data_IF_950785810710
#
_entry.id   IF_950785810710
#
_cell.length_a   1.000
_cell.length_b   1.000
_cell.length_c   1.000
_cell.angle_alpha   90.00
_cell.angle_beta   90.00
_cell.angle_gamma   90.00
#
_symmetry.space_group_name_H-M   'P 1'
#
loop_
_entity.id
_entity.type
_entity.pdbx_description
1 polymer ?
#
# COMPACT_ATOMS: atom_id res chain seq x y z
N UNK A 1 49.19 -21.05 34.13
CA UNK A 1 48.41 -20.89 34.19
C UNK A 1 47.35 -19.67 33.76
N UNK A 2 47.50 -19.78 32.62
CA UNK A 2 46.31 -18.55 32.15
C UNK A 2 44.46 -19.06 31.83
N UNK A 3 44.05 -18.04 32.60
CA UNK A 3 42.76 -18.58 32.95
C UNK A 3 41.68 -17.59 31.72
N UNK A 4 41.11 -18.20 31.01
CA UNK A 4 40.42 -18.01 30.13
C UNK A 4 39.37 -17.33 30.64
N UNK A 5 38.45 -16.31 30.49
CA UNK A 5 37.58 -15.91 30.55
C UNK A 5 36.93 -14.82 29.72
N UNK A 6 36.63 -14.63 28.42
CA UNK A 6 36.29 -13.59 27.00
C UNK A 6 36.19 -13.88 26.07
N UNK A 7 34.54 -14.89 25.94
CA UNK A 7 34.66 -15.73 24.51
C UNK A 7 33.25 -15.82 24.47
N UNK A 8 32.03 -14.92 24.63
CA UNK A 8 30.80 -15.25 23.91
C UNK A 8 30.71 -13.70 23.67
N UNK A 9 30.80 -13.43 22.91
CA UNK A 9 29.94 -12.60 21.90
C UNK A 9 29.78 -12.98 20.29
N UNK A 10 30.57 -13.38 19.99
CA UNK A 10 31.57 -14.17 18.58
C UNK A 10 30.68 -15.47 18.08
N UNK A 11 29.93 -16.27 18.85
CA UNK A 11 29.52 -17.72 18.44
C UNK A 11 28.55 -17.03 17.68
N UNK A 12 27.17 -15.99 18.47
CA UNK A 12 26.07 -15.99 17.48
C UNK A 12 26.43 -15.37 16.09
N UNK A 13 27.37 -14.50 16.48
CA UNK A 13 27.61 -13.30 15.19
C UNK A 13 28.24 -14.67 13.92
N UNK A 14 28.58 -15.50 14.00
CA UNK A 14 29.21 -16.43 12.99
C UNK A 14 28.61 -17.20 12.38
N UNK A 15 27.07 -17.29 12.63
CA UNK A 15 25.86 -17.69 12.31
C UNK A 15 25.13 -17.53 10.92
N UNK A 16 25.40 -16.40 10.90
CA UNK A 16 24.27 -14.89 10.20
C UNK A 16 25.37 -14.82 8.79
N UNK A 17 26.15 -15.10 8.79
CA UNK A 17 27.42 -14.73 7.51
C UNK A 17 27.55 -16.03 6.59
N UNK A 18 27.61 -16.32 5.57
CA UNK A 18 28.32 -17.61 5.01
C UNK A 18 29.09 -16.91 4.17
N UNK A 19 30.65 -17.62 3.97
CA UNK A 19 31.81 -16.74 4.12
C UNK A 19 31.27 -15.99 1.59
N UNK A 20 29.99 -16.14 1.63
CA UNK A 20 30.05 -15.39 0.38
C UNK A 20 28.79 -14.11 0.28
N UNK A 21 28.37 -13.74 1.70
CA UNK A 21 27.49 -12.65 1.48
C UNK A 21 26.19 -13.09 1.58
N UNK A 22 25.71 -14.40 1.83
CA UNK A 22 24.00 -14.48 1.66
C UNK A 22 24.19 -14.98 2.77
N UNK A 23 22.42 -13.94 3.12
CA UNK A 23 21.87 -14.01 4.55
C UNK A 23 20.90 -15.20 4.88
N UNK A 24 21.14 -15.51 5.75
CA UNK A 24 20.34 -17.24 5.87
C UNK A 24 19.45 -16.50 7.57
N UNK A 25 18.10 -16.73 6.80
CA UNK A 25 17.13 -16.24 7.92
C UNK A 25 16.93 -17.33 9.15
N UNK A 26 17.22 -16.56 10.05
CA UNK A 26 17.01 -17.22 11.33
C UNK A 26 15.96 -18.31 11.68
N UNK A 27 15.91 -19.16 12.43
CA UNK A 27 14.96 -20.18 12.42
C UNK A 27 13.56 -20.09 13.11
N UNK A 28 12.41 -19.50 13.17
CA UNK A 28 11.08 -19.19 12.77
C UNK A 28 10.96 -18.04 12.75
N UNK A 29 11.22 -17.02 12.24
CA UNK A 29 11.48 -15.90 11.29
C UNK A 29 9.87 -16.32 10.60
N UNK A 30 9.59 -16.36 10.41
CA UNK A 30 8.36 -16.82 9.48
C UNK A 30 7.21 -16.41 10.16
N UNK A 31 7.26 -16.89 11.45
CA UNK A 31 5.96 -16.96 12.49
C UNK A 31 5.64 -15.65 13.16
N UNK A 32 7.41 -15.21 13.36
CA UNK A 32 7.43 -13.84 13.85
C UNK A 32 6.99 -13.01 13.30
N UNK A 33 7.53 -13.38 11.56
CA UNK A 33 6.81 -12.11 10.94
C UNK A 33 5.40 -12.15 10.60
N UNK A 34 4.39 -13.25 10.60
CA UNK A 34 3.28 -13.66 10.31
C UNK A 34 2.79 -12.98 11.41
N UNK A 35 2.78 -13.25 12.86
CA UNK A 35 2.49 -12.78 14.14
C UNK A 35 2.61 -11.33 14.35
N UNK A 36 3.47 -10.61 14.03
CA UNK A 36 3.86 -9.27 13.81
C UNK A 36 2.70 -8.38 12.97
N UNK A 37 2.84 -9.56 11.69
CA UNK A 37 1.93 -8.36 10.78
C UNK A 37 0.13 -9.03 11.33
N UNK A 38 -0.13 -9.55 11.76
CA UNK A 38 -1.10 -9.93 12.15
C UNK A 38 -1.08 -9.18 13.18
N UNK A 39 -0.86 -9.49 14.36
CA UNK A 39 -0.95 -8.25 15.49
C UNK A 39 -1.02 -6.84 15.02
N UNK A 40 -0.27 -6.26 13.74
CA UNK A 40 -0.22 -4.80 13.29
C UNK A 40 -1.62 -4.59 12.62
N UNK A 41 -2.14 -5.69 11.82
CA UNK A 41 -3.74 -5.68 11.18
C UNK A 41 -4.80 -5.75 11.78
N UNK A 42 -4.43 -6.15 13.63
CA UNK A 42 -5.27 -6.25 14.02
C UNK A 42 -5.37 -4.94 15.26
N UNK A 43 -4.61 -4.49 15.24
CA UNK A 43 -4.44 -3.20 16.11
C UNK A 43 -4.65 -1.85 14.76
N UNK A 44 -4.17 -2.20 13.55
CA UNK A 44 -5.36 -0.96 12.80
C UNK A 44 -6.60 -1.23 12.46
N UNK A 45 -7.44 -2.18 12.26
CA UNK A 45 -8.97 -2.47 12.61
C UNK A 45 -9.10 -2.15 13.87
N UNK A 46 -8.78 -2.58 14.91
CA UNK A 46 -9.15 -2.53 16.69
C UNK A 46 -9.41 -1.28 16.71
N UNK A 47 -8.22 -0.23 16.03
CA UNK A 47 -8.17 1.47 16.42
C UNK A 47 -9.21 1.99 15.61
N UNK A 48 -10.26 1.53 15.15
CA UNK A 48 -11.10 2.20 14.19
C UNK A 48 -12.60 2.01 15.04
N UNK A 49 -12.65 0.91 16.68
CA UNK A 49 -13.88 0.80 17.14
C UNK A 49 -13.55 1.13 18.13
N UNK A 50 -12.51 2.13 18.44
CA UNK A 50 -11.91 2.29 19.74
C UNK A 50 -12.79 3.06 20.70
N UNK A 51 -13.77 3.79 19.90
CA UNK A 51 -14.29 4.85 20.14
C UNK A 51 -15.94 4.29 19.68
N UNK A 52 -16.58 3.68 20.47
CA UNK A 52 -17.86 3.33 20.70
C UNK A 52 -18.93 4.29 20.22
N UNK A 53 -19.75 4.58 19.33
CA UNK A 53 -20.70 5.69 18.75
C UNK A 53 -21.75 5.44 18.22
N UNK A 54 -22.91 5.48 18.28
CA UNK A 54 -23.87 5.24 17.45
C UNK A 54 -24.60 5.84 16.82
N UNK A 55 -23.67 6.98 16.55
CA UNK A 55 -23.87 7.93 14.86
C UNK A 55 -23.21 7.02 13.74
N UNK A 56 -23.66 7.39 12.59
CA UNK A 56 -22.66 6.78 10.98
C UNK A 56 -21.91 6.80 11.26
N UNK A 57 -20.75 6.24 10.28
CA UNK A 57 -19.33 6.34 10.15
C UNK A 57 -19.14 7.59 9.94
N UNK A 58 -19.69 7.96 8.74
CA UNK A 58 -19.80 9.21 7.70
C UNK A 58 -19.69 10.94 8.57
N UNK A 59 -20.30 10.84 9.85
CA UNK A 59 -20.40 11.83 10.72
C UNK A 59 -19.09 12.79 11.27
N UNK A 60 -18.94 14.09 11.39
CA UNK A 60 -17.74 14.35 11.39
C UNK A 60 -17.25 14.04 13.22
N UNK A 61 -17.70 13.96 13.53
CA UNK A 61 -17.79 13.58 15.45
C UNK A 61 -16.79 11.93 15.00
N UNK A 62 -17.67 11.11 14.54
CA UNK A 62 -16.94 9.87 14.19
C UNK A 62 -15.67 9.78 13.67
N UNK A 63 -15.54 10.42 12.35
CA UNK A 63 -13.89 10.60 11.77
C UNK A 63 -13.27 11.37 11.95
N UNK A 64 -13.28 11.94 13.15
CA UNK A 64 -12.42 12.94 13.40
C UNK A 64 -11.67 12.11 14.75
N UNK A 65 -12.80 11.24 15.54
CA UNK A 65 -12.09 10.06 16.72
C UNK A 65 -11.59 9.16 15.79
N UNK A 66 -11.84 8.61 15.06
CA UNK A 66 -11.21 7.63 14.35
C UNK A 66 -9.95 7.79 13.52
N UNK A 67 -9.99 9.23 13.18
CA UNK A 67 -8.56 9.53 12.59
C UNK A 67 -7.46 9.69 13.48
N UNK A 68 -8.13 10.51 14.63
CA UNK A 68 -6.81 10.43 15.47
C UNK A 68 -6.29 8.68 16.23
N UNK A 69 -7.30 7.80 16.78
CA UNK A 69 -6.85 6.59 16.97
C UNK A 69 -5.91 5.84 15.51
N UNK A 70 -6.21 6.20 14.68
CA UNK A 70 -5.85 5.76 13.21
C UNK A 70 -4.51 5.90 13.06
N UNK A 71 -4.08 7.79 13.18
CA UNK A 71 -3.12 8.29 13.02
C UNK A 71 -2.14 7.69 14.10
N UNK A 72 -2.23 7.17 15.51
CA UNK A 72 -1.95 6.79 17.01
C UNK A 72 -1.43 5.43 16.14
N UNK A 73 -1.95 4.79 15.60
CA UNK A 73 -1.51 3.11 15.77
C UNK A 73 -0.43 3.34 14.55
N UNK A 74 -0.88 4.01 13.16
CA UNK A 74 0.49 4.06 12.65
C UNK A 74 1.36 5.06 12.60
N UNK A 75 1.76 5.64 13.61
CA UNK A 75 2.86 6.02 13.92
C UNK A 75 3.49 5.53 14.97
N UNK A 76 3.05 4.63 15.74
CA UNK A 76 3.06 3.14 16.51
C UNK A 76 3.63 2.49 15.46
N UNK A 77 3.47 2.34 14.54
CA UNK A 77 3.33 1.04 13.63
C UNK A 77 5.48 1.00 12.91
N UNK A 78 6.39 1.41 13.20
CA UNK A 78 7.38 1.41 12.76
C UNK A 78 8.00 0.58 13.82
N UNK A 79 7.77 0.85 15.25
CA UNK A 79 7.59 0.26 16.41
C UNK A 79 7.80 -1.87 16.55
N UNK A 80 6.75 -1.96 15.36
CA UNK A 80 6.63 -3.14 15.34
C UNK A 80 7.55 -3.70 14.36
N UNK A 81 8.11 -2.94 13.71
CA UNK A 81 9.07 -3.15 12.58
C UNK A 81 10.82 -3.15 13.61
N UNK A 82 10.93 -2.19 13.79
CA UNK A 82 12.10 -1.85 14.92
C UNK A 82 12.25 -3.53 15.87
N UNK A 83 10.99 -3.33 16.65
CA UNK A 83 11.00 -4.73 17.48
C UNK A 83 11.05 -6.09 16.89
N UNK A 84 10.85 -6.28 15.44
CA UNK A 84 10.83 -7.57 14.55
C UNK A 84 12.45 -7.86 14.61
N UNK A 85 12.96 -6.26 14.15
CA UNK A 85 14.63 -6.54 13.71
C UNK A 85 15.45 -6.79 14.75
N UNK A 86 14.39 -6.60 16.29
CA UNK A 86 15.63 -6.20 17.30
C UNK A 86 15.31 -8.12 17.63
N UNK A 87 14.03 -8.80 17.54
CA UNK A 87 13.66 -10.26 18.14
C UNK A 87 14.53 -10.90 17.67
N UNK A 88 14.49 -11.09 15.68
CA UNK A 88 15.28 -11.69 14.93
C UNK A 88 16.32 -11.28 14.68
N UNK A 89 17.12 -10.48 14.79
CA UNK A 89 18.72 -10.16 14.73
C UNK A 89 18.92 -9.54 13.25
N UNK A 90 17.59 -9.66 12.69
CA UNK A 90 18.34 -9.38 11.44
C UNK A 90 18.72 -7.73 11.33
N UNK A 91 20.04 -7.81 10.66
CA UNK A 91 20.87 -6.61 10.42
C UNK A 91 21.01 -6.28 8.88
N UNK A 92 19.57 -5.41 8.43
CA UNK A 92 19.86 -5.11 7.30
C UNK A 92 20.51 -3.71 7.10
N UNK A 93 21.31 -3.76 5.80
CA UNK A 93 22.61 -2.29 5.58
C UNK A 93 21.77 -0.70 5.91
N UNK A 94 20.35 -1.11 5.33
CA UNK A 94 19.83 0.01 5.24
C UNK A 94 19.17 0.30 6.68
N UNK A 95 18.54 1.90 6.70
CA UNK A 95 18.34 2.65 7.82
C UNK A 95 16.81 1.98 7.95
N UNK A 96 16.47 2.00 9.25
CA UNK A 96 14.58 1.82 9.32
C UNK A 96 13.81 2.30 8.44
N UNK A 97 13.71 3.87 8.04
CA UNK A 97 13.41 4.88 7.77
C UNK A 97 13.33 4.27 6.10
N UNK A 98 14.50 3.68 5.88
CA UNK A 98 14.87 3.08 4.76
C UNK A 98 14.11 2.11 4.26
N UNK A 99 14.07 1.16 4.91
CA UNK A 99 13.35 -0.46 4.37
C UNK A 99 11.82 0.32 4.73
N UNK A 100 11.21 1.19 5.42
CA UNK A 100 9.88 1.51 5.08
C UNK A 100 9.98 2.46 4.12
N UNK A 101 10.74 2.73 2.94
CA UNK A 101 10.68 3.62 1.71
C UNK A 101 10.16 4.77 1.99
N UNK A 102 11.06 5.58 2.92
CA UNK A 102 11.30 6.81 3.47
C UNK A 102 12.78 7.15 3.26
N UNK A 103 12.58 7.46 1.65
CA UNK A 103 14.21 8.06 1.52
C UNK A 103 14.03 8.81 0.35
N UNK A 104 15.40 9.62 0.23
CA UNK A 104 15.25 10.75 -1.07
C UNK A 104 15.78 10.71 -2.46
N UNK A 105 16.89 9.33 -2.32
CA UNK A 105 17.45 9.02 -3.34
C UNK A 105 15.89 7.78 -4.45
N UNK A 106 15.65 8.66 -5.61
CA UNK A 106 14.75 7.84 -6.42
C UNK A 106 13.69 8.70 -6.18
N UNK A 107 13.49 9.59 -5.52
CA UNK A 107 11.93 9.65 -4.84
C UNK A 107 11.04 10.52 -6.03
N UNK A 108 11.71 11.23 -7.04
CA UNK A 108 11.14 11.81 -8.13
C UNK A 108 10.77 11.09 -8.88
N UNK A 109 11.25 10.09 -10.05
CA UNK A 109 10.71 8.94 -10.35
C UNK A 109 9.97 8.42 -9.41
N UNK A 110 9.54 7.87 -8.15
CA UNK A 110 9.33 7.38 -7.19
C UNK A 110 7.53 8.28 -7.12
N UNK A 111 7.63 9.22 -7.43
CA UNK A 111 6.32 9.81 -7.38
C UNK A 111 5.48 10.27 -8.68
N UNK A 112 6.29 10.18 -9.63
CA UNK A 112 5.81 10.18 -11.14
C UNK A 112 5.45 9.07 -11.93
N UNK A 113 6.34 8.16 -11.82
CA UNK A 113 6.14 6.84 -13.09
C UNK A 113 5.34 6.13 -12.45
N UNK A 114 5.09 5.42 -10.84
CA UNK A 114 4.35 4.48 -10.60
C UNK A 114 2.87 5.28 -10.94
N UNK A 115 2.38 6.72 -10.34
CA UNK A 115 1.23 7.27 -10.88
C UNK A 115 0.70 7.71 -12.44
N UNK A 116 1.77 7.64 -12.80
CA UNK A 116 1.82 7.42 -14.68
C UNK A 116 1.62 6.25 -14.81
N UNK A 117 1.67 5.19 -14.64
CA UNK A 117 1.60 4.28 -15.06
C UNK A 117 0.16 3.74 -14.74
N UNK A 118 -0.23 3.78 -13.14
CA UNK A 118 -1.61 4.20 -12.23
C UNK A 118 -2.78 4.82 -13.68
N UNK A 119 -2.41 5.99 -13.96
CA UNK A 119 -3.00 6.69 -14.68
C UNK A 119 -3.74 5.93 -16.19
N UNK A 120 -2.31 5.39 -16.79
CA UNK A 120 -2.47 4.48 -18.20
C UNK A 120 -3.29 3.39 -17.56
N UNK A 121 -3.33 2.69 -16.58
CA UNK A 121 -4.65 2.00 -16.45
C UNK A 121 -5.42 2.18 -16.66
N UNK A 122 -5.85 3.56 -16.06
CA UNK A 122 -7.35 4.30 -15.80
C UNK A 122 -7.77 4.96 -17.03
N UNK A 123 -6.90 4.96 -18.00
CA UNK A 123 -7.14 5.74 -19.09
C UNK A 123 -8.59 5.89 -20.24
N UNK A 124 -8.98 4.67 -19.67
CA UNK A 124 -10.71 4.64 -20.45
C UNK A 124 -11.43 5.60 -19.12
N UNK A 125 -11.45 5.51 -18.05
CA UNK A 125 -12.44 6.30 -17.01
C UNK A 125 -11.56 7.99 -17.17
N UNK A 126 -10.53 7.97 -17.47
CA UNK A 126 -10.29 9.61 -17.52
C UNK A 126 -10.67 10.28 -18.87
N UNK A 127 -10.63 9.31 -20.07
CA UNK A 127 -11.03 9.74 -21.42
C UNK A 127 -12.70 9.90 -20.94
N UNK A 128 -13.33 9.13 -20.68
CA UNK A 128 -14.85 8.92 -19.94
C UNK A 128 -15.30 10.43 -19.03
N UNK A 129 -14.00 10.69 -18.49
CA UNK A 129 -14.84 11.87 -17.51
C UNK A 129 -14.21 13.13 -19.03
N UNK A 130 -13.34 13.21 -19.08
CA UNK A 130 -12.97 14.37 -19.85
C UNK A 130 -13.76 14.42 -21.20
N UNK A 131 -14.80 13.50 -21.53
CA UNK A 131 -15.49 13.59 -22.40
C UNK A 131 -17.28 14.34 -21.67
N UNK A 132 -17.53 13.41 -20.82
CA UNK A 132 -18.79 14.23 -20.06
C UNK A 132 -18.15 15.71 -18.74
N UNK A 133 -16.92 16.04 -19.48
CA UNK A 133 -17.00 17.26 -18.55
C UNK A 133 -17.19 18.53 -19.51
N UNK A 134 -17.87 19.56 -18.99
CA UNK A 134 -18.64 20.28 -19.70
C UNK A 134 -17.30 21.40 -19.90
N UNK A 135 -16.28 21.28 -19.17
CA UNK A 135 -15.68 22.62 -18.79
C UNK A 135 -14.59 22.15 -20.22
N UNK A 136 -13.75 23.11 -20.31
CA UNK A 136 -12.46 23.13 -20.92
C UNK A 136 -11.15 22.54 -20.15
N UNK A 137 -10.17 22.17 -21.28
CA UNK A 137 -8.67 21.78 -20.20
C UNK A 137 -8.44 23.26 -19.39
N UNK A 138 -8.44 24.60 -20.03
CA UNK A 138 -7.83 25.43 -19.09
C UNK A 138 -8.83 25.63 -17.97
N UNK A 139 -10.25 24.96 -17.68
CA UNK A 139 -10.55 25.37 -16.53
C UNK A 139 -10.24 24.15 -15.50
N UNK A 140 -10.35 23.20 -16.15
CA UNK A 140 -9.28 22.22 -15.05
C UNK A 140 -7.85 22.91 -15.21
N UNK A 141 -7.10 22.93 -15.51
CA UNK A 141 -5.72 24.02 -14.68
C UNK A 141 -6.28 25.23 -14.16
N UNK A 142 -7.30 25.93 -14.04
CA UNK A 142 -7.12 26.62 -13.18
C UNK A 142 -7.90 26.33 -11.94
N UNK A 143 -8.51 25.31 -11.88
CA UNK A 143 -8.95 24.40 -10.65
C UNK A 143 -7.64 23.66 -10.00
N UNK A 144 -6.66 23.25 -10.75
CA UNK A 144 -5.76 22.62 -9.91
C UNK A 144 -5.12 23.53 -9.43
N UNK A 145 -4.48 25.23 -9.84
CA UNK A 145 -3.93 26.16 -9.48
C UNK A 145 -4.83 27.09 -8.75
N UNK A 146 -6.00 26.73 -8.37
CA UNK A 146 -7.37 27.50 -7.25
C UNK A 146 -6.61 26.96 -5.80
N UNK A 147 -5.88 27.79 -5.21
CA UNK A 147 -6.09 27.54 -3.95
C UNK A 147 -6.66 27.81 -2.95
N UNK A 148 -8.26 28.80 -3.25
CA UNK A 148 -9.77 28.38 -2.48
C UNK A 148 -10.20 27.25 -2.75
N UNK A 149 -10.40 26.49 -3.89
CA UNK A 149 -11.00 24.89 -4.06
C UNK A 149 -9.99 24.37 -3.38
N UNK A 150 -8.57 24.08 -3.14
CA UNK A 150 -7.96 23.17 -1.94
C UNK A 150 -8.10 23.50 -0.59
N UNK A 151 -8.45 24.87 -0.64
CA UNK A 151 -8.70 25.06 1.03
C UNK A 151 -10.11 24.23 1.45
N UNK A 152 -11.04 24.37 0.48
CA UNK A 152 -12.45 23.67 0.44
C UNK A 152 -12.07 22.33 0.82
N UNK A 153 -11.52 21.47 -0.25
CA UNK A 153 -11.25 20.15 -0.25
C UNK A 153 -10.44 19.76 0.82
N UNK A 154 -9.41 20.52 1.39
CA UNK A 154 -9.11 20.13 2.61
C UNK A 154 -10.02 20.24 4.21
N UNK A 155 -10.81 21.47 3.75
CA UNK A 155 -12.12 21.54 5.29
C UNK A 155 -13.24 20.07 4.97
N UNK A 156 -12.68 19.66 3.92
CA UNK A 156 -13.94 18.70 4.35
C UNK A 156 -13.00 17.38 4.60
N UNK A 157 -13.79 17.14 5.85
CA UNK A 157 -13.49 16.01 6.51
C UNK A 157 -13.23 14.44 5.38
N UNK A 158 -14.15 14.52 5.07
CA UNK A 158 -14.43 12.93 4.12
C UNK A 158 -13.25 13.21 2.79
N UNK A 159 -13.19 14.60 2.06
CA UNK A 159 -12.04 14.44 1.48
C UNK A 159 -10.74 13.93 1.70
N UNK A 160 -10.30 14.53 2.82
CA UNK A 160 -9.38 14.44 4.02
C UNK A 160 -9.27 12.85 4.16
N UNK A 161 -9.76 12.43 4.68
CA UNK A 161 -10.15 11.03 5.07
C UNK A 161 -9.82 10.03 3.33
N UNK A 162 -10.20 10.20 2.50
CA UNK A 162 -10.53 9.07 1.63
C UNK A 162 -9.36 9.59 0.30
N UNK A 163 -8.76 10.67 0.35
CA UNK A 163 -7.83 11.64 -0.51
C UNK A 163 -6.04 11.48 0.38
N UNK A 164 -5.85 11.37 1.52
CA UNK A 164 -4.69 11.53 2.07
C UNK A 164 -4.68 10.79 3.60
N UNK A 165 -5.62 11.06 4.12
CA UNK A 165 -5.35 9.96 5.79
C UNK A 165 -5.64 8.38 5.45
N UNK A 166 -6.54 8.00 5.17
CA UNK A 166 -6.52 6.90 4.38
C UNK A 166 -5.45 5.91 3.79
N UNK A 167 -5.34 6.74 2.48
CA UNK A 167 -4.18 6.04 1.43
C UNK A 167 -2.75 6.44 2.44
N UNK A 168 -2.39 7.48 3.29
CA UNK A 168 -1.36 7.60 3.69
C UNK A 168 -1.23 6.33 5.02
N UNK A 169 -2.17 6.05 5.77
CA UNK A 169 -1.85 5.02 7.16
C UNK A 169 -1.53 3.79 6.71
N UNK A 170 -3.17 3.80 5.39
CA UNK A 170 -2.64 2.13 4.78
C UNK A 170 -1.92 1.54 4.19
N UNK A 171 -1.48 2.92 3.40
CA UNK A 171 0.15 1.95 2.90
C UNK A 171 1.16 2.19 4.04
N UNK A 172 1.33 3.03 4.51
CA UNK A 172 2.70 3.04 5.43
C UNK A 172 2.40 1.80 6.67
N UNK A 173 1.13 1.02 7.10
CA UNK A 173 0.88 0.43 7.80
C UNK A 173 0.93 -1.03 7.25
N UNK A 174 0.31 -1.38 5.61
CA UNK A 174 0.27 -3.18 5.33
C UNK A 174 1.33 -2.98 4.09
N UNK A 175 1.35 -1.91 3.60
CA UNK A 175 3.46 -1.79 2.75
C UNK A 175 4.43 -1.75 3.47
N UNK A 176 4.87 -0.19 4.38
CA UNK A 176 6.10 0.04 4.34
C UNK A 176 6.50 -0.75 5.71
N UNK A 177 5.42 -1.34 6.67
CA UNK A 177 5.97 -1.90 7.83
C UNK A 177 6.04 -3.40 7.90
N UNK A 178 4.50 -4.05 6.76
CA UNK A 178 4.63 -5.74 6.65
C UNK A 178 5.57 -5.91 5.80
N UNK A 179 6.15 -5.21 5.00
CA UNK A 179 6.38 -6.11 3.81
C UNK A 179 8.13 -6.11 4.46
N UNK A 180 8.70 -5.25 4.55
CA UNK A 180 9.96 -5.25 5.36
C UNK A 180 10.22 -6.70 6.26
N UNK A 181 9.16 -6.76 7.17
CA UNK A 181 8.96 -8.33 7.82
C UNK A 181 8.99 -9.64 7.25
N UNK A 182 7.63 -9.55 6.19
CA UNK A 182 7.62 -10.80 5.07
C UNK A 182 8.46 -11.08 4.15
N UNK A 183 8.80 -10.20 3.43
CA UNK A 183 10.13 -10.82 2.24
C UNK A 183 11.26 -11.23 3.03
N UNK A 184 11.91 -11.48 3.86
CA UNK A 184 12.92 -12.04 4.63
C UNK A 184 12.71 -14.01 4.96
N UNK A 185 11.54 -13.77 5.16
CA UNK A 185 10.62 -15.01 5.18
C UNK A 185 10.24 -16.07 4.49
N UNK A 186 9.03 -15.40 3.21
CA UNK A 186 8.43 -15.93 1.80
C UNK A 186 9.35 -15.24 0.66
N UNK A 187 10.08 -14.83 0.59
CA UNK A 187 10.56 -13.81 -1.03
C UNK A 187 10.13 -12.61 -1.35
N UNK A 188 10.14 -11.49 -1.78
CA UNK A 188 9.51 -10.77 -2.36
C UNK A 188 8.59 -10.95 -3.58
N UNK A 189 8.54 -12.29 -4.69
CA UNK A 189 7.13 -12.16 -5.18
C UNK A 189 6.23 -12.68 -4.05
N UNK A 190 6.41 -13.77 -3.69
CA UNK A 190 5.19 -14.44 -2.40
C UNK A 190 5.21 -13.47 -1.11
N UNK A 191 5.45 -12.49 -1.09
CA UNK A 191 5.40 -11.57 -0.13
C UNK A 191 4.04 -10.30 -0.87
N UNK A 192 3.96 -10.25 -2.29
CA UNK A 192 3.15 -9.38 -3.14
C UNK A 192 2.10 -10.15 -2.56
N UNK A 193 1.36 -11.51 -3.14
CA UNK A 193 0.58 -12.07 -2.85
C UNK A 193 -0.15 -12.27 -1.77
N UNK A 194 0.96 -12.37 -0.53
CA UNK A 194 0.74 -12.42 1.26
C UNK A 194 0.28 -11.41 2.00
N UNK A 195 1.43 -10.32 1.22
CA UNK A 195 0.90 -9.50 2.30
C UNK A 195 -0.57 -8.94 1.83
N UNK A 196 -1.29 -8.62 0.58
CA UNK A 196 -2.65 -8.21 0.46
C UNK A 196 -3.84 -8.75 1.42
N UNK A 197 -3.55 -10.48 1.70
CA UNK A 197 -4.29 -10.78 2.28
C UNK A 197 -4.51 -10.46 3.42
N UNK A 198 -3.77 -9.77 4.51
CA UNK A 198 -3.76 -9.28 5.73
C UNK A 198 -4.77 -8.10 5.30
N UNK A 199 -4.66 -7.25 4.20
CA UNK A 199 -5.02 -6.30 3.93
C UNK A 199 -6.27 -6.43 3.60
N UNK A 200 -6.90 -7.17 2.85
CA UNK A 200 -8.30 -7.45 2.52
C UNK A 200 -9.15 -8.02 3.85
N UNK A 201 -8.15 -9.08 4.28
CA UNK A 201 -9.13 -9.22 5.91
C UNK A 201 -9.47 -8.01 6.58
N UNK A 202 -9.07 -7.41 6.75
CA UNK A 202 -9.13 -5.98 7.41
C UNK A 202 -10.33 -5.17 7.15
N UNK A 203 -10.48 -5.11 5.51
CA UNK A 203 -11.75 -4.81 5.21
C UNK A 203 -13.30 -5.17 5.09
N UNK A 204 -12.79 -6.88 5.88
CA UNK A 204 -14.20 -7.33 6.35
C UNK A 204 -15.10 -6.40 7.04
N UNK A 205 -14.33 -5.49 8.40
CA UNK A 205 -14.84 -4.95 9.12
C UNK A 205 -15.90 -3.91 8.37
N UNK A 206 -15.74 -3.62 6.98
CA UNK A 206 -17.04 -3.29 6.39
C UNK A 206 -18.54 -3.86 6.48
N UNK A 207 -18.38 -5.07 6.42
CA UNK A 207 -19.32 -6.20 5.99
C UNK A 207 -20.09 -6.02 7.15
N UNK A 208 -19.62 -5.99 8.30
CA UNK A 208 -19.94 -6.22 9.54
C UNK A 208 -20.34 -4.68 9.93
N UNK A 209 -20.43 -3.63 9.18
CA UNK A 209 -21.51 -2.16 9.46
C UNK A 209 -22.31 -2.80 8.30
N UNK A 210 -21.95 -3.03 7.31
CA UNK A 210 -23.36 -3.20 6.73
C UNK A 210 -24.37 -4.28 7.22
N UNK A 211 -23.80 -4.99 7.90
CA UNK A 211 -24.80 -5.75 8.59
C UNK A 211 -25.34 -5.32 9.62
N UNK A 212 -24.63 -4.68 10.49
CA UNK A 212 -25.14 -3.82 11.75
C UNK A 212 -26.63 -2.89 11.45
N UNK A 213 -26.43 -1.86 10.07
CA UNK A 213 -27.07 -0.93 9.79
C UNK A 213 -28.15 -1.67 8.73
N UNK A 214 -28.29 -2.83 8.42
CA UNK A 214 -29.27 -3.65 7.75
C UNK A 214 -29.19 -2.98 6.44
N UNK A 215 -28.56 -2.67 5.47
CA UNK A 215 -28.20 -1.66 4.42
C UNK A 215 -28.17 -3.24 2.96
N UNK A 216 -29.35 -3.64 2.96
CA UNK A 216 -29.08 -5.08 1.80
C UNK A 216 -29.63 -6.07 2.24
N UNK A 217 -29.91 -6.87 1.33
CA UNK A 217 -29.99 -8.67 1.48
C UNK A 217 -28.67 -9.36 1.65
N UNK A 218 -29.00 -10.16 2.43
CA UNK A 218 -27.59 -11.05 2.96
C UNK A 218 -26.85 -11.80 2.08
N UNK A 219 -27.75 -12.27 0.54
CA UNK A 219 -26.87 -11.57 -0.67
C UNK A 219 -26.03 -11.10 -0.97
N UNK A 220 -26.95 -9.97 -1.11
CA UNK A 220 -25.88 -8.82 -1.86
C UNK A 220 -24.88 -8.42 -0.51
N UNK A 221 -25.01 -8.28 0.82
CA UNK A 221 -23.75 -8.14 1.28
C UNK A 221 -22.68 -8.91 1.61
N UNK A 222 -23.27 -10.68 1.49
CA UNK A 222 -22.37 -11.33 0.65
C UNK A 222 -21.15 -10.94 -0.71
N UNK A 223 -22.26 -10.85 -1.53
CA UNK A 223 -21.33 -10.52 -2.71
C UNK A 223 -20.32 -9.11 -2.54
N UNK A 224 -21.10 -8.43 -1.82
CA UNK A 224 -20.26 -7.11 -1.80
C UNK A 224 -19.02 -6.99 -0.64
N UNK A 225 -19.16 -7.97 -0.04
CA UNK A 225 -18.24 -8.48 0.71
C UNK A 225 -17.02 -9.12 0.19
N UNK A 226 -17.38 -10.15 -0.97
CA UNK A 226 -16.15 -11.07 -1.58
C UNK A 226 -15.68 -10.31 -3.09
N UNK A 227 -16.59 -9.18 -3.47
CA UNK A 227 -15.93 -7.64 -4.43
C UNK A 227 -14.87 -7.22 -3.57
N UNK A 228 -15.23 -6.78 -2.57
CA UNK A 228 -14.47 -5.91 -1.85
C UNK A 228 -12.97 -6.84 -1.56
N UNK A 229 -13.12 -7.91 -1.31
CA UNK A 229 -11.93 -8.81 -0.80
C UNK A 229 -11.10 -8.82 -1.58
N UNK A 230 -12.15 -8.96 -2.97
CA UNK A 230 -11.06 -9.55 -4.32
C UNK A 230 -10.53 -8.19 -4.82
N UNK A 231 -11.32 -7.16 -5.15
CA UNK A 231 -10.60 -5.77 -5.07
C UNK A 231 -9.47 -5.02 -4.55
N UNK A 232 -9.81 -5.23 -3.40
CA UNK A 232 -8.71 -4.76 -2.18
C UNK A 232 -7.30 -5.66 -1.96
N UNK A 233 -7.63 -7.11 -2.49
CA UNK A 233 -6.41 -7.63 -2.41
C UNK A 233 -5.67 -7.57 -4.28
N UNK A 234 -5.95 -7.37 -4.83
CA UNK A 234 -5.91 -7.08 -6.29
C UNK A 234 -5.06 -5.70 -6.72
N UNK A 235 -5.75 -4.50 -5.35
CA UNK A 235 -5.17 -3.38 -5.49
C UNK A 235 -3.89 -3.77 -4.57
N UNK A 236 -3.83 -4.40 -3.86
CA UNK A 236 -2.80 -4.30 -2.35
C UNK A 236 -1.46 -5.40 -3.06
N UNK A 237 -1.76 -5.99 -4.22
CA UNK A 237 -0.17 -7.09 -4.47
C UNK A 237 -0.03 -5.69 -5.71
N UNK A 238 -0.84 -4.90 -6.00
CA UNK A 238 -0.37 -4.17 -7.19
C UNK A 238 0.56 -2.91 -6.49
N UNK A 239 -0.11 -2.36 -5.26
CA UNK A 239 0.95 -1.69 -4.22
C UNK A 239 1.83 -2.15 -4.08
N UNK A 240 1.68 -3.53 -3.66
CA UNK A 240 2.98 -4.19 -3.06
C UNK A 240 4.09 -4.15 -3.77
N UNK A 241 3.73 -4.70 -5.22
CA UNK A 241 4.73 -4.86 -6.52
C UNK A 241 5.30 -3.49 -6.58
N UNK A 242 4.77 -1.91 -6.38
CA UNK A 242 5.68 -1.06 -6.81
C UNK A 242 5.91 -0.69 -5.80
N UNK A 243 5.99 -0.77 -4.22
CA UNK A 243 6.69 -0.92 -3.08
C UNK A 243 7.95 -1.62 -3.29
N UNK A 244 7.97 -2.86 -3.63
CA UNK A 244 9.31 -3.77 -3.57
C UNK A 244 10.12 -3.57 -4.43
N UNK A 245 9.33 -2.87 -6.14
CA UNK A 245 10.78 -2.39 -7.07
C UNK A 245 10.93 -1.29 -6.54
N UNK A 246 10.05 -0.30 -6.23
CA UNK A 246 10.68 1.41 -6.23
C UNK A 246 11.30 1.33 -5.43
N UNK A 247 11.34 0.85 -4.06
CA UNK A 247 11.45 0.85 -2.50
C UNK A 247 11.44 2.19 -1.79
N UNK A 248 10.00 3.01 -2.05
CA UNK A 248 9.36 4.19 -2.13
C UNK A 248 7.79 3.80 -1.67
N UNK A 249 7.56 4.57 -0.24
CA UNK A 249 6.18 4.41 0.62
C UNK A 249 5.44 5.51 -0.48
N UNK A 250 6.39 6.56 -1.08
CA UNK A 250 4.93 7.78 -1.60
C UNK A 250 4.70 7.27 -3.18
N UNK A 251 5.04 6.21 -3.83
CA UNK A 251 4.41 5.37 -5.06
C UNK A 251 2.88 4.97 -4.31
N UNK A 252 2.91 4.06 -3.71
CA UNK A 252 1.65 3.55 -3.33
C UNK A 252 0.69 4.19 -2.91
N UNK A 253 1.33 5.17 -1.99
CA UNK A 253 0.58 6.05 -1.63
C UNK A 253 -0.60 7.39 -2.59
N UNK A 254 0.40 7.55 -3.18
CA UNK A 254 0.10 8.50 -4.73
C UNK A 254 -0.85 7.44 -5.39
N UNK A 255 -0.84 6.39 -5.99
CA UNK A 255 -1.56 5.39 -6.74
C UNK A 255 -2.73 5.16 -5.77
N UNK A 256 -2.65 5.11 -4.33
CA UNK A 256 -3.89 4.68 -3.60
C UNK A 256 -4.69 6.03 -3.62
N UNK A 257 -4.21 7.57 -3.50
CA UNK A 257 -4.80 8.71 -3.53
C UNK A 257 -5.93 9.14 -5.08
N UNK A 258 -5.02 8.39 -5.95
CA UNK A 258 -5.85 8.29 -6.76
C UNK A 258 -6.91 7.17 -7.68
N UNK A 259 -6.63 6.32 -7.40
CA UNK A 259 -7.73 5.42 -7.32
C UNK A 259 -8.39 5.34 -6.49
N UNK A 260 -8.28 5.99 -5.05
CA UNK A 260 -9.43 6.72 -4.35
C UNK A 260 -10.41 7.74 -5.37
N UNK A 261 -9.70 8.47 -5.75
CA UNK A 261 -10.77 9.67 -6.05
C UNK A 261 -11.34 8.59 -7.61
N UNK A 262 -10.75 8.15 -8.28
CA UNK A 262 -11.49 7.69 -9.62
C UNK A 262 -12.47 6.50 -9.44
N UNK A 263 -12.54 5.79 -8.16
CA UNK A 263 -13.20 4.10 -7.74
C UNK A 263 -13.36 2.96 -8.42
N UNK A 264 -14.34 2.51 -8.27
CA UNK A 264 -14.39 1.39 -9.97
C UNK A 264 -14.31 1.65 -11.05
N UNK A 265 -14.26 1.20 -11.94
CA UNK A 265 -14.50 1.85 -13.06
C UNK A 265 -15.56 1.11 -13.55
N UNK A 266 -16.62 2.34 -14.18
CA UNK A 266 -18.25 2.59 -14.39
C UNK A 266 -18.50 1.86 -15.38
N UNK A 267 -18.31 0.81 -15.74
CA UNK A 267 -18.35 -0.06 -17.30
C UNK A 267 -19.78 0.23 -17.73
N UNK A 268 -20.54 0.07 -16.80
CA UNK A 268 -22.07 0.34 -16.75
C UNK A 268 -22.38 1.45 -18.31
N UNK A 269 -21.83 2.58 -17.30
CA UNK A 269 -21.71 3.50 -18.38
C UNK A 269 -21.17 3.92 -19.17
N UNK A 270 -20.27 3.36 -19.47
CA UNK A 270 -19.35 3.40 -21.03
C UNK A 270 -19.72 2.41 -22.15
N UNK A 271 -20.67 1.42 -21.60
CA UNK A 271 -21.95 1.08 -22.58
C UNK A 271 -22.88 1.56 -23.11
N UNK A 272 -23.68 2.78 -22.63
CA UNK A 272 -24.40 3.58 -22.81
C UNK A 272 -23.71 4.66 -22.74
N UNK A 273 -22.58 5.20 -23.23
CA UNK A 273 -21.74 6.19 -23.77
C UNK A 273 -22.24 6.53 -25.25
N UNK A 274 -22.65 7.87 -25.78
CA UNK A 274 -23.19 8.19 -26.87
C UNK A 274 -21.50 7.81 -28.05
N UNK A 275 -20.68 7.85 -27.20
CA UNK A 275 -19.10 7.44 -27.98
C UNK A 275 -18.23 6.07 -27.23
N UNK A 276 -19.47 5.15 -26.87
CA UNK A 276 -18.77 4.02 -26.16
C UNK A 276 -17.83 3.43 -26.94
N UNK A 277 -17.86 3.12 -28.18
CA UNK A 277 -16.94 2.73 -29.13
C UNK A 277 -15.23 2.83 -28.87
N UNK A 278 -15.05 4.28 -28.62
CA UNK A 278 -13.87 5.20 -28.29
C UNK A 278 -13.77 5.14 -26.94
N UNK A 279 -14.57 5.11 -25.72
CA UNK A 279 -14.05 4.64 -24.53
C UNK A 279 -14.31 3.17 -24.11
N UNK A 280 -14.76 2.63 -24.58
CA UNK A 280 -14.40 0.89 -24.30
C UNK A 280 -12.80 0.70 -25.20
N UNK A 281 -12.29 1.31 -26.35
CA UNK A 281 -11.19 1.38 -26.91
C UNK A 281 -9.96 1.89 -25.74
N UNK A 282 -10.27 2.91 -25.29
CA UNK A 282 -9.69 3.31 -24.43
C UNK A 282 -9.61 2.53 -23.00
N UNK A 283 -10.52 1.93 -22.97
CA UNK A 283 -10.35 0.92 -21.23
C UNK A 283 -9.19 0.05 -21.70
N UNK A 284 -9.54 -0.74 -23.08
CA UNK A 284 -8.58 -2.15 -23.60
C UNK A 284 -7.18 -1.38 -24.09
N UNK A 285 -6.98 -0.39 -24.28
CA UNK A 285 -5.55 -0.08 -24.74
C UNK A 285 -4.65 0.82 -23.04
N UNK A 286 -5.90 1.08 -22.25
CA UNK A 286 -5.48 1.47 -20.87
C UNK A 286 -4.66 -0.19 -20.19
N UNK A 287 -5.61 -1.13 -20.46
CA UNK A 287 -5.16 -2.22 -19.91
C UNK A 287 -3.77 -3.05 -20.49
N UNK A 288 -3.76 -2.87 -21.94
CA UNK A 288 -2.70 -3.25 -22.66
C UNK A 288 -1.36 -2.57 -22.80
N UNK A 289 -1.29 -1.45 -22.39
CA UNK A 289 -0.16 -0.43 -22.30
C UNK A 289 0.22 -0.73 -20.92
N UNK A 290 -0.68 -0.64 -19.47
CA UNK A 290 -0.29 -1.17 -18.09
C UNK A 290 0.30 -2.45 -18.16
N UNK A 291 -0.02 -3.52 -19.02
CA UNK A 291 0.83 -4.70 -19.01
C UNK A 291 1.80 -4.22 -19.88
N UNK A 292 2.53 -3.59 -20.93
CA UNK A 292 3.08 -3.68 -21.42
C UNK A 292 4.18 -2.35 -20.72
N UNK A 293 3.68 -1.96 -19.94
CA UNK A 293 4.86 -0.48 -19.29
C UNK A 293 4.90 -0.83 -18.03
N UNK A 294 4.53 -1.94 -17.14
CA UNK A 294 4.25 -2.04 -15.81
C UNK A 294 5.86 -2.34 -15.16
N UNK A 295 6.55 -3.24 -16.17
CA UNK A 295 7.88 -3.51 -15.58
C UNK A 295 8.82 -2.54 -16.27
N UNK A 296 8.94 -1.39 -17.79
CA UNK A 296 9.28 -0.88 -17.72
C UNK A 296 9.33 0.65 -17.00
N UNK A 297 8.57 0.93 -16.11
CA UNK A 297 8.20 2.50 -15.43
C UNK A 297 8.83 1.74 -14.23
N UNK A 298 8.70 0.53 -13.60
CA UNK A 298 9.10 0.13 -12.01
C UNK A 298 10.21 -0.23 -11.78
N UNK A 299 11.61 -0.25 -13.35
CA UNK A 299 13.05 -0.75 -13.19
C UNK A 299 13.67 -0.43 -11.73
N UNK A 300 14.37 -0.49 -10.86
CA UNK A 300 14.52 -0.21 -9.86
C UNK A 300 15.66 0.81 -10.31
N UNK A 301 16.40 0.78 -11.63
CA UNK A 301 17.69 1.69 -11.79
C UNK A 301 17.11 3.01 -11.44
N UNK A 302 15.83 3.15 -11.95
CA UNK A 302 15.11 4.51 -11.55
C UNK A 302 15.44 4.93 -10.33
N UNK A 303 15.04 4.04 -9.09
CA UNK A 303 14.80 4.59 -7.85
C UNK A 303 16.20 4.17 -7.13
N UNK A 304 17.58 3.99 -7.50
CA UNK A 304 18.48 3.63 -7.05
C UNK A 304 18.43 2.34 -6.19
N UNK A 305 18.90 1.72 -7.13
CA UNK A 305 19.37 -0.11 -6.99
C UNK A 305 20.28 -0.03 -5.80
N UNK A 306 20.61 -1.39 -5.08
CA UNK A 306 19.30 -2.06 -4.70
C UNK A 306 17.90 -1.23 -3.74
N UNK A 307 16.80 -1.85 -4.20
CA UNK A 307 15.81 -1.13 -2.91
C UNK A 307 16.34 -1.74 -1.69
N UNK A 308 15.70 -0.66 -0.48
CA UNK A 308 16.03 -1.42 1.08
C UNK A 308 15.30 -2.81 1.06
N UNK A 309 13.99 -2.68 1.01
CA UNK A 309 13.50 -4.20 0.79
C UNK A 309 14.18 -5.33 0.54
N UNK A 310 14.51 -5.04 -1.00
CA UNK A 310 15.21 -5.99 -1.60
C UNK A 310 16.69 -6.61 -0.68
N UNK A 311 17.10 -5.91 0.01
CA UNK A 311 18.21 -6.50 0.48
C UNK A 311 18.07 -6.83 1.99
N UNK A 312 17.08 -7.67 2.27
CA UNK A 312 16.33 -8.52 2.93
C UNK A 312 15.65 -9.80 2.37
N UNK A 313 16.03 -9.99 0.93
CA UNK A 313 15.85 -10.88 0.67
C UNK A 313 16.89 -12.37 0.68
N UNK A 314 16.44 -13.22 0.97
CA UNK A 314 17.90 -14.16 1.46
C UNK A 314 18.05 -14.94 -0.02
N UNK A 315 17.27 -14.66 -1.40
CA UNK A 315 17.50 -14.91 -2.72
C UNK A 315 17.93 -13.85 -3.68
N UNK A 316 18.31 -13.89 -4.59
CA UNK A 316 18.38 -12.65 -5.44
C UNK A 316 16.98 -13.42 -6.42
N UNK A 317 16.13 -12.11 -6.57
CA UNK A 317 14.74 -11.97 -7.19
C UNK A 317 15.40 -10.91 -8.36
N UNK A 318 14.65 -11.15 -9.45
CA UNK A 318 13.99 -10.61 -10.61
C UNK A 318 13.77 -9.32 -9.85
N UNK A 319 12.75 -9.68 -9.69
CA UNK A 319 11.69 -8.19 -9.00
C UNK A 319 12.28 -7.07 -8.12
N UNK A 320 14.26 -7.39 -7.81
CA UNK A 320 14.42 -6.45 -7.04
C UNK A 320 16.25 -5.94 -7.97
N UNK A 321 16.14 -6.65 -9.50
CA UNK A 321 17.12 -6.32 -10.26
C UNK A 321 16.91 -6.12 -11.47
N UNK A 322 15.78 -6.27 -12.40
CA UNK A 322 15.18 -5.79 -13.73
C UNK A 322 13.93 -5.77 -13.60
#
# INVERSE_FOLDING_TARGET
>A
MVEDDDLTPNLMSNQMWSSNGEFVPPDGICWVSVLSCLLLACSYVGSLYVWRSDLPRDHPAVIKRRFTSVLIVSAVSPVFVWAWKMYTGVMPGPSLLALMGIRFEGLIPAIILPLLLTMVLFLGPLIQLAMDCPWGFMDGIRVTFDPWFWALCLSDMRWLRNQVVAPLTEELVFRACMLPMLVPCTSPSTAIFTCPLFFGVAHFHHVIELLRFRQGTVSGIFLAAVFQFSYTAVFGAYTAFIFIRTGHLVGPVLCHSFCNHMGFPALGMALEHPHRFTVLSCYLLGVLLFLLLLFPLTDPIFYSLPTPVCTLASVPSSLCIS
#
